data_IF_623802575527
#
_entry.id   IF_623802575527
#
_cell.length_a   1.000
_cell.length_b   1.000
_cell.length_c   1.000
_cell.angle_alpha   90.00
_cell.angle_beta   90.00
_cell.angle_gamma   90.00
#
_symmetry.space_group_name_H-M   'P 1'
#
loop_
_entity.id
_entity.type
_entity.pdbx_description
1 polymer ?
#
# COMPACT_ATOMS: atom_id res chain seq x y z
N UNK A 1 -25.65 -11.69 19.71
CA UNK A 1 -24.06 -11.83 19.11
C UNK A 1 -24.13 -12.04 17.65
N UNK A 2 -23.36 -11.95 16.53
CA UNK A 2 -23.56 -12.87 15.38
C UNK A 2 -22.63 -13.24 15.60
N UNK A 3 -23.01 -14.68 15.55
CA UNK A 3 -21.68 -15.81 15.23
C UNK A 3 -20.51 -15.36 14.30
N UNK A 4 -19.19 -15.37 14.56
CA UNK A 4 -18.27 -14.97 14.02
C UNK A 4 -18.29 -16.40 13.05
N UNK A 5 -18.86 -16.29 11.55
CA UNK A 5 -18.16 -17.83 10.82
C UNK A 5 -16.59 -18.09 11.05
N UNK A 6 -16.44 -19.00 11.08
CA UNK A 6 -15.61 -19.23 11.48
C UNK A 6 -14.74 -20.33 9.86
N UNK A 7 -13.90 -19.25 9.58
CA UNK A 7 -13.09 -19.57 8.00
C UNK A 7 -13.44 -21.16 8.04
N UNK A 8 -13.93 -21.41 7.10
CA UNK A 8 -13.70 -22.77 6.42
C UNK A 8 -12.08 -22.77 5.72
N UNK A 9 -11.98 -24.41 6.33
CA UNK A 9 -10.47 -25.11 5.62
C UNK A 9 -10.83 -26.06 4.65
N UNK A 10 -10.46 -25.34 3.76
CA UNK A 10 -10.07 -26.29 2.48
C UNK A 10 -8.76 -26.11 1.80
N UNK A 11 -8.08 -27.44 1.70
CA UNK A 11 -6.61 -27.52 1.37
C UNK A 11 -6.54 -27.04 -0.13
N UNK A 12 -5.78 -26.32 -0.48
CA UNK A 12 -5.29 -26.04 -0.98
C UNK A 12 -4.81 -26.18 -2.16
N UNK A 13 -5.33 -26.59 -3.95
CA UNK A 13 -4.87 -27.39 -4.76
C UNK A 13 -3.70 -26.40 -5.41
N UNK A 14 -3.28 -27.32 -6.86
CA UNK A 14 -2.26 -26.10 -8.14
C UNK A 14 -3.55 -26.14 -8.59
N UNK A 15 -5.04 -26.77 -9.17
CA UNK A 15 -6.05 -26.76 -9.68
C UNK A 15 -6.62 -25.24 -9.22
N UNK A 16 -7.08 -24.94 -7.95
CA UNK A 16 -7.61 -23.93 -7.58
C UNK A 16 -7.02 -22.65 -7.80
N UNK A 17 -5.43 -22.63 -7.74
CA UNK A 17 -4.82 -21.33 -8.23
C UNK A 17 -5.10 -20.93 -9.38
N UNK A 18 -4.87 -22.32 -10.80
CA UNK A 18 -4.77 -22.14 -11.90
C UNK A 18 -6.38 -21.66 -12.38
N UNK A 19 -7.30 -22.22 -11.91
CA UNK A 19 -8.55 -21.82 -12.48
C UNK A 19 -8.14 -20.70 -12.99
N UNK A 20 -8.18 -18.99 -12.38
CA UNK A 20 -8.04 -18.08 -12.98
C UNK A 20 -7.12 -17.28 -13.77
N UNK A 21 -6.03 -18.66 -13.81
CA UNK A 21 -4.79 -17.94 -14.76
C UNK A 21 -4.76 -18.61 -16.37
N UNK A 22 -5.39 -19.37 -16.14
CA UNK A 22 -5.30 -20.09 -17.73
C UNK A 22 -6.23 -18.95 -18.97
N UNK A 23 -7.30 -18.17 -18.52
CA UNK A 23 -8.37 -17.26 -18.64
C UNK A 23 -7.59 -15.90 -18.48
N UNK A 24 -6.76 -15.32 -17.73
CA UNK A 24 -6.33 -14.18 -17.61
C UNK A 24 -5.26 -13.73 -17.09
N UNK A 25 -4.28 -14.99 -17.22
CA UNK A 25 -2.79 -14.22 -16.36
C UNK A 25 -3.11 -13.99 -15.04
N UNK A 26 -3.83 -14.15 -14.26
CA UNK A 26 -4.36 -13.70 -13.08
C UNK A 26 -4.17 -14.62 -11.79
N UNK A 27 -3.80 -14.36 -10.76
CA UNK A 27 -3.63 -15.98 -9.74
C UNK A 27 -4.89 -14.81 -8.31
N UNK A 28 -5.96 -15.11 -7.72
CA UNK A 28 -6.77 -15.00 -6.88
C UNK A 28 -7.06 -16.13 -5.61
N UNK A 29 -6.38 -16.10 -4.33
CA UNK A 29 -7.08 -17.29 -3.66
C UNK A 29 -7.56 -16.17 -2.51
N UNK A 30 -8.74 -16.25 -1.87
CA UNK A 30 -9.42 -15.23 -1.21
C UNK A 30 -10.10 -16.16 0.14
N UNK A 31 -10.08 -15.77 1.32
CA UNK A 31 -10.91 -16.20 2.32
C UNK A 31 -10.91 -17.77 2.77
N UNK A 32 -9.54 -17.89 2.43
CA UNK A 32 -8.80 -19.86 3.17
C UNK A 32 -7.93 -19.55 4.00
N UNK A 33 -8.07 -20.16 4.88
CA UNK A 33 -6.73 -19.59 6.00
C UNK A 33 -5.56 -20.98 5.43
N UNK A 34 -4.71 -20.08 5.51
CA UNK A 34 -3.23 -21.60 5.09
C UNK A 34 -2.78 -21.93 6.23
N UNK A 35 -2.09 -23.45 6.08
CA UNK A 35 -0.74 -23.72 6.84
C UNK A 35 0.37 -23.28 6.31
N UNK A 36 1.71 -23.84 6.70
CA UNK A 36 3.05 -23.47 6.28
C UNK A 36 3.06 -24.44 4.70
N UNK A 37 2.66 -25.46 4.84
CA UNK A 37 2.58 -26.53 3.73
C UNK A 37 1.97 -25.80 2.63
N UNK A 38 0.49 -25.27 2.63
CA UNK A 38 -0.23 -24.26 1.83
C UNK A 38 1.26 -23.21 1.19
N UNK A 39 1.70 -22.55 1.99
CA UNK A 39 2.31 -21.43 1.68
C UNK A 39 3.69 -21.56 0.81
N UNK A 40 4.23 -23.33 1.01
CA UNK A 40 4.66 -23.75 -0.14
C UNK A 40 4.60 -23.98 -1.29
N UNK A 41 3.11 -24.36 -1.32
CA UNK A 41 2.28 -24.79 -2.52
C UNK A 41 1.95 -23.62 -3.09
N UNK A 42 1.92 -22.40 -2.87
CA UNK A 42 1.65 -21.06 -2.86
C UNK A 42 2.58 -20.45 -3.64
N UNK A 43 4.31 -20.69 -3.21
CA UNK A 43 5.46 -20.37 -3.51
C UNK A 43 5.73 -21.07 -4.71
N UNK A 44 5.44 -22.99 -4.72
CA UNK A 44 5.99 -23.53 -5.43
C UNK A 44 4.93 -23.09 -6.73
N UNK A 45 3.70 -22.31 -6.83
CA UNK A 45 2.42 -22.09 -8.32
C UNK A 45 3.34 -21.28 -9.00
N UNK A 46 3.81 -20.00 -7.89
CA UNK A 46 3.62 -18.62 -8.39
C UNK A 46 5.39 -18.31 -8.88
N UNK A 47 6.36 -19.74 -8.84
CA UNK A 47 7.43 -19.91 -9.74
C UNK A 47 7.39 -20.50 -10.85
N UNK A 48 5.99 -21.30 -10.89
CA UNK A 48 5.49 -21.52 -12.21
C UNK A 48 4.75 -20.67 -13.68
N UNK A 49 4.50 -19.50 -12.80
CA UNK A 49 3.55 -18.77 -14.06
C UNK A 49 4.32 -18.12 -14.52
N UNK A 50 5.39 -17.94 -15.60
CA UNK A 50 6.18 -16.55 -16.03
C UNK A 50 5.53 -15.35 -16.73
N UNK A 51 4.99 -15.45 -16.49
CA UNK A 51 3.70 -14.42 -16.95
C UNK A 51 2.30 -13.56 -16.57
N UNK A 52 2.72 -13.49 -15.25
CA UNK A 52 1.30 -12.93 -13.93
C UNK A 52 1.19 -11.45 -14.12
N UNK A 53 0.18 -10.94 -14.54
CA UNK A 53 0.12 -9.44 -14.58
C UNK A 53 -0.55 -9.19 -12.86
N UNK A 54 -1.46 -10.07 -12.56
CA UNK A 54 -1.88 -9.75 -11.03
C UNK A 54 -2.12 -10.78 -10.09
N UNK A 55 -1.55 -10.52 -8.94
CA UNK A 55 -1.52 -11.41 -7.62
C UNK A 55 -2.47 -11.34 -6.50
N UNK A 56 -3.63 -11.49 -6.35
CA UNK A 56 -4.46 -11.28 -5.05
C UNK A 56 -4.61 -12.53 -4.36
N UNK A 57 -4.13 -12.46 -2.85
CA UNK A 57 -3.89 -12.89 -2.24
C UNK A 57 -4.93 -12.64 -1.04
N UNK A 58 -5.88 -12.42 -0.61
CA UNK A 58 -6.66 -11.84 0.94
C UNK A 58 -6.92 -12.38 1.79
N UNK A 59 -7.39 -12.12 3.03
CA UNK A 59 -7.92 -12.65 3.58
C UNK A 59 -7.60 -14.04 3.99
N UNK A 60 -6.52 -14.89 3.58
CA UNK A 60 -6.07 -16.35 3.30
C UNK A 60 -4.83 -16.63 4.97
N UNK A 61 -4.50 -15.34 5.88
CA UNK A 61 -3.69 -15.18 7.02
C UNK A 61 -2.08 -16.23 6.27
N UNK A 62 -1.37 -15.03 6.20
CA UNK A 62 -0.31 -15.34 5.27
C UNK A 62 1.02 -15.19 6.59
N UNK A 63 0.77 -14.21 7.23
CA UNK A 63 1.73 -14.22 8.59
C UNK A 63 2.93 -13.54 7.68
N UNK A 64 4.01 -13.62 8.32
CA UNK A 64 5.15 -13.61 7.89
C UNK A 64 6.05 -14.23 7.41
N UNK A 65 6.16 -15.19 7.82
CA UNK A 65 6.90 -16.44 7.58
C UNK A 65 5.88 -17.13 5.58
N UNK A 66 5.19 -16.76 5.95
CA UNK A 66 3.81 -17.21 4.73
C UNK A 66 4.90 -16.01 3.33
N UNK A 67 5.19 -14.90 4.36
CA UNK A 67 5.28 -13.40 3.02
C UNK A 67 6.90 -14.03 2.12
N UNK A 68 7.50 -14.47 2.94
CA UNK A 68 9.08 -14.86 2.55
C UNK A 68 8.67 -16.21 1.75
N UNK A 69 8.08 -16.50 1.25
CA UNK A 69 7.36 -18.43 0.50
C UNK A 69 7.03 -17.03 -1.19
N UNK A 70 6.04 -15.91 -0.58
CA UNK A 70 5.46 -15.18 -1.49
C UNK A 70 6.38 -14.76 -2.29
N UNK A 71 7.24 -14.13 -1.34
CA UNK A 71 8.42 -13.07 -1.75
C UNK A 71 9.55 -14.28 -3.01
N UNK A 72 9.80 -15.59 -2.11
CA UNK A 72 10.53 -16.23 -3.15
C UNK A 72 9.46 -16.83 -4.53
N UNK A 73 8.74 -17.12 -4.27
CA UNK A 73 7.79 -17.51 -5.33
C UNK A 73 7.77 -16.29 -6.57
N UNK A 74 7.64 -15.19 -6.16
CA UNK A 74 7.65 -14.01 -7.30
C UNK A 74 9.26 -13.70 -7.65
N UNK A 75 10.14 -13.74 -6.85
CA UNK A 75 11.75 -13.64 -7.43
C UNK A 75 11.85 -14.49 -8.51
N UNK A 76 11.38 -15.66 -9.13
CA UNK A 76 11.68 -16.74 -9.68
C UNK A 76 10.40 -16.43 -10.79
N UNK A 77 9.63 -15.60 -10.53
CA UNK A 77 8.51 -15.66 -12.01
C UNK A 77 9.76 -14.40 -12.53
N UNK A 78 9.94 -14.76 -14.46
CA UNK A 78 10.98 -14.03 -15.13
C UNK A 78 10.68 -12.88 -15.67
N UNK A 79 9.63 -12.22 -15.31
CA UNK A 79 9.39 -10.97 -15.65
C UNK A 79 9.63 -10.41 -14.82
N UNK A 80 9.88 -10.65 -13.26
CA UNK A 80 10.83 -9.55 -12.65
C UNK A 80 12.47 -8.96 -12.79
N UNK A 81 12.91 -9.83 -13.50
CA UNK A 81 14.57 -9.50 -13.77
C UNK A 81 14.81 -9.49 -15.44
N UNK A 82 13.97 -8.83 -16.36
CA UNK A 82 14.47 -8.37 -17.74
C UNK A 82 14.73 -7.02 -17.59
N UNK A 83 15.57 -6.40 -16.40
CA UNK A 83 16.78 -5.98 -16.89
C UNK A 83 17.98 -6.59 -15.67
N UNK A 84 18.72 -7.67 -15.71
CA UNK A 84 19.97 -7.47 -16.03
C UNK A 84 20.36 -8.86 -17.02
N UNK A 85 20.80 -8.54 -17.69
CA UNK A 85 21.38 -8.68 -18.74
C UNK A 85 20.64 -8.77 -20.09
N UNK A 86 20.49 -8.23 -21.18
CA UNK A 86 20.57 -8.22 -22.41
C UNK A 86 19.04 -7.74 -23.28
N UNK A 87 19.28 -6.41 -24.34
CA UNK A 87 18.53 -6.51 -25.51
C UNK A 87 18.56 -7.97 -25.54
N UNK A 88 16.88 -8.52 -25.67
CA UNK A 88 16.74 -10.00 -26.66
C UNK A 88 15.08 -9.40 -26.57
N UNK A 89 14.88 -8.67 -27.73
CA UNK A 89 13.87 -8.35 -28.02
C UNK A 89 12.97 -9.79 -28.57
N UNK A 90 12.17 -9.65 -27.61
CA UNK A 90 10.60 -11.03 -27.81
C UNK A 90 9.72 -10.34 -26.67
N UNK A 91 8.71 -9.38 -27.11
CA UNK A 91 7.39 -10.50 -28.10
C UNK A 91 6.65 -10.21 -26.59
N UNK A 92 5.68 -9.46 -25.92
CA UNK A 92 4.77 -9.68 -25.06
C UNK A 92 4.58 -10.30 -24.39
N UNK A 93 5.57 -10.46 -23.00
CA UNK A 93 4.96 -11.46 -21.44
C UNK A 93 4.93 -10.56 -20.29
N UNK A 94 3.97 -10.72 -19.85
CA UNK A 94 3.26 -10.15 -19.02
C UNK A 94 3.83 -9.86 -17.34
N UNK A 95 4.24 -8.42 -17.67
CA UNK A 95 4.77 -8.10 -15.88
C UNK A 95 3.90 -7.86 -15.61
N UNK A 96 4.04 -8.40 -13.32
CA UNK A 96 3.10 -8.23 -12.16
C UNK A 96 3.54 -6.43 -11.88
N UNK A 97 2.07 -6.27 -12.39
CA UNK A 97 2.02 -4.59 -11.88
C UNK A 97 0.85 -4.83 -11.39
N UNK A 98 0.49 -5.59 -10.37
CA UNK A 98 -0.29 -4.95 -9.40
C UNK A 98 -0.12 -6.50 -8.75
N UNK A 99 -0.13 -6.25 -6.99
CA UNK A 99 -0.07 -7.19 -6.22
C UNK A 99 -1.08 -6.54 -5.27
N UNK A 100 -2.07 -7.57 -4.58
CA UNK A 100 -2.88 -7.53 -3.58
C UNK A 100 -2.72 -8.27 -2.27
N UNK A 101 -2.53 -7.87 -0.72
CA UNK A 101 -1.96 -8.21 0.18
C UNK A 101 -3.19 -8.44 1.44
N UNK A 102 -4.76 -7.42 1.09
CA UNK A 102 -5.15 -7.06 1.93
C UNK A 102 -5.81 -8.02 2.69
N UNK A 103 -5.41 -8.09 4.13
CA UNK A 103 -6.49 -8.89 5.26
C UNK A 103 -5.55 -10.12 5.36
N UNK A 104 -3.96 -10.26 5.92
CA UNK A 104 -3.41 -11.56 5.83
C UNK A 104 -2.16 -11.49 7.01
N UNK A 105 -2.68 -10.72 7.80
CA UNK A 105 -1.76 -11.08 9.43
C UNK A 105 -0.38 -10.63 8.56
N UNK A 106 0.25 -9.94 8.09
CA UNK A 106 1.46 -9.41 7.91
C UNK A 106 1.63 -8.66 8.70
N UNK A 107 3.22 -8.48 9.35
CA UNK A 107 3.54 -8.10 10.52
C UNK A 107 5.09 -7.08 10.02
N UNK A 108 5.92 -6.50 10.43
CA UNK A 108 6.94 -6.16 10.70
C UNK A 108 8.25 -7.29 9.42
N UNK A 109 8.29 -7.85 10.16
CA UNK A 109 9.17 -8.99 9.41
C UNK A 109 8.69 -9.31 7.70
N UNK A 110 7.37 -9.73 7.62
CA UNK A 110 6.69 -9.85 6.85
C UNK A 110 6.59 -8.30 5.54
N UNK A 111 6.44 -7.45 5.96
CA UNK A 111 7.09 -6.05 5.13
C UNK A 111 8.42 -5.76 5.08
N UNK A 112 9.38 -6.15 5.68
CA UNK A 112 10.86 -5.95 5.34
C UNK A 112 10.53 -6.91 4.00
N UNK A 113 10.50 -8.44 4.35
CA UNK A 113 11.05 -9.28 2.91
C UNK A 113 10.14 -8.49 1.86
N UNK A 114 8.78 -8.24 2.13
CA UNK A 114 8.06 -7.56 0.88
C UNK A 114 8.61 -6.59 0.39
N UNK A 115 9.18 -5.22 1.24
CA UNK A 115 10.40 -3.99 0.66
C UNK A 115 11.65 -4.71 0.11
N UNK A 116 12.25 -5.62 0.55
CA UNK A 116 13.69 -5.96 -0.69
C UNK A 116 13.14 -6.75 -1.53
N UNK A 117 11.88 -7.45 -1.69
CA UNK A 117 11.41 -7.40 -3.08
C UNK A 117 11.44 -6.43 -4.05
N UNK A 118 10.44 -4.88 -3.81
CA UNK A 118 10.33 -4.07 -4.12
C UNK A 118 11.25 -2.75 -4.34
N UNK A 119 12.38 -3.28 -3.99
CA UNK A 119 14.03 -2.48 -4.15
C UNK A 119 14.35 -2.89 -5.48
N UNK A 120 14.03 -3.58 -6.04
CA UNK A 120 14.65 -4.59 -7.14
C UNK A 120 13.58 -4.74 -8.18
N UNK A 121 12.14 -4.68 -7.99
CA UNK A 121 11.00 -5.00 -9.01
C UNK A 121 10.65 -3.46 -9.49
N UNK A 122 10.60 -4.18 -10.98
CA UNK A 122 10.48 -2.46 -11.55
C UNK A 122 9.22 -2.84 -12.75
N UNK A 123 8.51 -3.38 -12.54
CA UNK A 123 7.37 -3.52 -12.75
C UNK A 123 6.22 -3.59 -12.30
N UNK A 124 5.68 -3.21 -10.68
CA UNK A 124 5.32 -3.39 -9.76
C UNK A 124 4.47 -1.61 -9.55
N UNK A 125 3.56 -1.34 -10.12
CA UNK A 125 2.89 -0.07 -10.30
C UNK A 125 1.79 -0.03 -8.98
N UNK A 126 0.86 -1.11 -8.67
CA UNK A 126 -0.02 -0.91 -7.62
C UNK A 126 0.50 -2.14 -6.46
N UNK A 127 0.01 -1.45 -4.85
CA UNK A 127 0.54 -2.85 -4.07
C UNK A 127 -0.91 -1.98 -3.28
N UNK A 128 -1.31 -2.80 -2.83
CA UNK A 128 -2.55 -3.28 -1.71
C UNK A 128 -2.13 -4.00 -0.83
N UNK A 129 -1.68 -3.42 0.40
CA UNK A 129 -1.51 -4.35 1.51
C UNK A 129 -2.37 -3.73 2.96
N UNK A 130 -3.35 -3.46 2.54
CA UNK A 130 -4.27 -3.00 4.27
C UNK A 130 -4.56 -3.54 4.76
N UNK A 131 -5.56 -3.41 6.01
CA UNK A 131 -5.81 -4.46 6.76
C UNK A 131 -4.34 -5.51 7.28
N UNK A 132 -3.58 -5.28 7.73
CA UNK A 132 -2.13 -6.03 8.07
C UNK A 132 -2.13 -5.64 9.58
N UNK A 133 -0.96 -6.44 10.32
CA UNK A 133 -0.57 -5.52 11.46
C UNK A 133 0.67 -4.72 11.20
N UNK A 134 1.21 -4.26 10.47
CA UNK A 134 1.77 -3.87 10.00
C UNK A 134 2.38 -2.63 11.21
N UNK A 135 3.66 -2.22 11.65
CA UNK A 135 4.07 -1.29 12.76
C UNK A 135 4.52 -0.44 12.22
N UNK A 136 5.69 0.64 13.27
CA UNK A 136 5.99 1.86 12.92
C UNK A 136 7.16 1.40 12.31
N UNK A 137 8.06 -0.26 12.48
CA UNK A 137 9.27 -0.78 11.83
C UNK A 137 8.97 -1.32 10.73
N UNK A 138 7.89 -1.80 10.14
CA UNK A 138 7.51 -2.37 9.07
C UNK A 138 6.78 -1.22 7.76
N UNK A 139 6.85 0.12 8.31
CA UNK A 139 6.11 1.47 7.84
C UNK A 139 7.58 1.86 7.40
N UNK A 140 8.65 1.72 8.49
CA UNK A 140 10.02 2.08 7.59
C UNK A 140 10.63 1.51 6.77
N UNK A 141 10.50 0.57 6.72
CA UNK A 141 10.98 -0.51 5.87
C UNK A 141 10.51 -0.23 3.99
N UNK A 142 9.32 0.09 4.33
CA UNK A 142 8.73 0.94 2.75
C UNK A 142 8.69 2.26 2.80
N UNK A 143 9.23 3.09 3.92
CA UNK A 143 9.66 4.23 3.64
C UNK A 143 11.36 4.72 2.49
N UNK A 144 12.38 3.23 3.33
CA UNK A 144 12.99 2.98 2.82
C UNK A 144 13.11 2.57 1.27
N UNK A 145 12.24 1.73 0.60
CA UNK A 145 12.11 1.29 -0.67
C UNK A 145 11.93 2.12 -1.49
N UNK A 146 10.43 2.75 -0.67
CA UNK A 146 10.08 3.83 -1.90
C UNK A 146 11.25 5.01 -2.24
N UNK A 147 12.14 5.57 -1.47
CA UNK A 147 13.50 6.37 -1.74
C UNK A 147 14.12 5.78 -2.95
N UNK A 148 14.32 4.19 -3.27
CA UNK A 148 14.99 3.86 -4.58
C UNK A 148 13.82 3.45 -5.62
N UNK A 149 12.66 2.97 -5.46
CA UNK A 149 11.53 2.34 -6.51
C UNK A 149 11.04 3.70 -7.12
N UNK A 150 10.86 3.68 -8.49
CA UNK A 150 10.29 4.69 -9.04
C UNK A 150 9.32 3.72 -9.88
N UNK A 151 8.38 2.77 -9.29
CA UNK A 151 7.40 2.37 -10.13
C UNK A 151 6.41 2.27 -9.62
N UNK A 152 5.96 2.28 -8.46
CA UNK A 152 5.20 2.31 -7.50
C UNK A 152 4.21 3.56 -8.10
N UNK A 153 2.80 3.11 -7.89
CA UNK A 153 2.40 5.32 -8.25
C UNK A 153 1.00 4.99 -7.16
N UNK A 154 0.42 3.57 -6.95
CA UNK A 154 -0.49 3.20 -6.15
C UNK A 154 -0.43 2.40 -4.65
N UNK A 155 -0.03 3.01 -3.64
CA UNK A 155 0.07 2.35 -2.22
C UNK A 155 -1.25 2.50 -1.35
N UNK A 156 -1.31 1.21 -0.95
CA UNK A 156 -2.10 1.40 -0.05
C UNK A 156 -2.50 0.56 1.33
N UNK A 157 -1.69 0.79 2.31
CA UNK A 157 -1.44 0.74 3.71
C UNK A 157 -2.25 1.07 4.69
N UNK A 158 -3.63 1.51 4.38
CA UNK A 158 -4.96 1.52 5.49
C UNK A 158 -4.85 0.45 6.80
N UNK A 159 -4.87 0.50 7.52
CA UNK A 159 -5.66 -0.07 8.54
C UNK A 159 -4.58 -0.93 9.10
N UNK A 160 -3.59 -0.58 9.34
CA UNK A 160 -2.14 -0.49 10.04
C UNK A 160 -1.69 -0.13 10.51
N UNK A 161 -0.72 0.05 11.82
CA UNK A 161 -0.39 0.51 12.97
C UNK A 161 0.68 1.22 12.56
N UNK A 162 0.55 2.40 11.81
CA UNK A 162 1.50 3.11 11.26
C UNK A 162 1.82 4.12 12.39
N UNK A 163 1.05 5.02 12.98
CA UNK A 163 0.63 6.22 13.88
C UNK A 163 2.00 7.32 13.59
N UNK A 164 2.22 8.16 14.55
CA UNK A 164 3.28 9.05 14.60
C UNK A 164 4.19 8.78 13.21
N UNK A 165 5.30 8.09 13.94
CA UNK A 165 6.19 7.55 13.68
C UNK A 165 6.12 6.74 12.84
N UNK A 166 5.34 6.11 12.46
CA UNK A 166 5.08 5.48 10.63
C UNK A 166 4.99 6.66 9.67
N UNK A 167 4.08 7.81 9.74
CA UNK A 167 3.83 8.91 9.35
C UNK A 167 5.24 9.66 9.25
N UNK A 168 5.92 10.17 9.97
CA UNK A 168 7.21 10.51 10.13
C UNK A 168 8.16 9.75 8.81
N UNK A 169 8.42 8.28 8.56
CA UNK A 169 9.03 7.84 7.96
C UNK A 169 8.69 7.81 6.38
N UNK A 170 7.35 7.34 6.05
CA UNK A 170 6.86 8.29 4.80
C UNK A 170 6.86 9.37 4.31
N UNK A 171 6.65 10.53 5.77
CA UNK A 171 7.05 11.72 5.44
C UNK A 171 8.58 12.34 4.88
N UNK A 172 9.51 12.10 5.47
CA UNK A 172 11.20 12.42 4.81
C UNK A 172 11.26 11.06 3.28
N UNK A 173 10.34 9.79 3.39
CA UNK A 173 10.18 8.99 1.81
C UNK A 173 9.35 9.81 0.94
N UNK A 174 8.21 10.79 1.07
CA UNK A 174 7.18 11.00 0.05
C UNK A 174 8.24 12.16 -0.56
N UNK A 175 8.83 13.03 0.48
CA UNK A 175 9.96 14.59 0.00
C UNK A 175 10.42 14.17 -1.17
N UNK A 176 11.41 13.29 -1.18
CA UNK A 176 12.11 13.29 -2.47
C UNK A 176 11.86 11.62 -3.42
N UNK A 177 10.62 11.49 -3.46
CA UNK A 177 9.52 10.41 -4.19
C UNK A 177 8.63 11.63 -4.98
N UNK A 178 9.10 10.73 -6.37
CA UNK A 178 8.66 11.11 -7.49
C UNK A 178 7.46 10.82 -8.61
N UNK A 179 7.15 9.33 -8.17
CA UNK A 179 6.28 8.56 -9.30
C UNK A 179 5.11 7.96 -8.36
N UNK A 180 4.90 8.23 -6.46
CA UNK A 180 3.62 7.42 -6.32
C UNK A 180 2.76 8.57 -6.12
N UNK A 181 1.37 8.45 -6.88
CA UNK A 181 0.43 9.43 -6.88
C UNK A 181 -0.67 9.22 -5.99
N UNK A 182 -1.07 8.07 -5.32
CA UNK A 182 -2.04 7.59 -4.41
C UNK A 182 -1.32 6.91 -3.42
N UNK A 183 -1.72 7.33 -2.10
CA UNK A 183 -1.54 7.30 -0.47
C UNK A 183 -2.54 6.96 0.25
N UNK A 184 -3.21 5.67 0.20
CA UNK A 184 -3.88 5.55 1.25
C UNK A 184 -3.52 5.16 2.75
N UNK A 185 -3.92 5.92 3.71
CA UNK A 185 -3.01 5.96 5.13
C UNK A 185 -4.82 5.49 5.96
N UNK A 186 -5.76 5.52 5.48
CA UNK A 186 -6.78 5.57 6.57
C UNK A 186 -7.29 4.67 8.01
N UNK A 187 -7.61 4.53 8.88
CA UNK A 187 -7.19 4.02 9.87
C UNK A 187 -6.34 3.52 10.09
N UNK A 188 -5.11 4.11 10.35
CA UNK A 188 -3.96 3.73 10.96
C UNK A 188 -3.40 4.59 11.57
N UNK A 189 -3.93 5.29 12.83
CA UNK A 189 -3.94 5.20 13.95
C UNK A 189 -3.09 6.59 14.11
N UNK A 190 -3.16 7.50 12.86
CA UNK A 190 -2.11 8.89 12.69
C UNK A 190 -2.87 9.74 13.63
N UNK A 191 -2.03 10.57 14.73
CA UNK A 191 -2.54 12.16 15.47
C UNK A 191 -1.92 12.90 14.44
N UNK A 192 -2.32 14.05 15.02
CA UNK A 192 -1.98 15.47 14.63
C UNK A 192 -0.74 15.90 14.31
N UNK A 193 0.51 15.17 15.17
CA UNK A 193 1.54 15.03 15.16
C UNK A 193 2.15 14.24 13.79
N UNK A 194 1.52 13.14 13.71
CA UNK A 194 1.56 12.20 12.37
C UNK A 194 1.29 13.30 10.53
N UNK A 195 0.37 13.42 11.18
CA UNK A 195 -0.53 14.87 9.98
C UNK A 195 0.73 15.73 10.03
N UNK A 196 1.34 16.35 10.74
CA UNK A 196 2.31 17.50 10.29
C UNK A 196 3.77 16.86 9.88
N UNK A 197 3.84 16.15 10.29
CA UNK A 197 4.92 15.00 9.64
C UNK A 197 5.11 14.70 8.39
N UNK A 198 3.65 14.01 7.89
CA UNK A 198 2.93 14.16 6.16
C UNK A 198 3.48 15.25 5.97
N UNK A 199 2.84 16.03 6.03
CA UNK A 199 2.71 17.92 5.65
C UNK A 199 4.03 18.45 5.44
N UNK A 200 5.26 17.77 5.93
CA UNK A 200 6.59 18.47 6.15
C UNK A 200 7.27 18.11 4.66
N UNK A 201 6.98 16.66 4.75
CA UNK A 201 6.82 15.76 3.49
C UNK A 201 6.29 16.02 2.10
N UNK A 202 5.08 16.59 1.95
CA UNK A 202 4.32 16.96 1.17
C UNK A 202 4.25 18.14 0.84
N UNK A 203 5.18 19.07 1.62
CA UNK A 203 5.54 20.65 1.08
C UNK A 203 6.27 20.58 -0.38
N UNK A 204 7.11 19.87 -0.84
CA UNK A 204 8.16 20.07 -1.90
C UNK A 204 7.39 18.69 -2.97
N UNK A 205 6.31 17.97 -2.64
CA UNK A 205 6.53 16.38 -3.04
C UNK A 205 5.80 17.32 -4.57
N UNK A 206 5.98 16.50 -5.10
CA UNK A 206 5.54 17.15 -6.90
C UNK A 206 4.90 15.87 -7.67
N UNK A 207 4.84 14.44 -7.26
CA UNK A 207 4.09 13.47 -7.42
C UNK A 207 2.78 12.74 -6.78
N UNK A 208 2.64 12.95 -5.23
CA UNK A 208 1.49 12.74 -4.68
C UNK A 208 0.00 13.56 -5.18
N UNK A 209 -0.98 12.90 -5.92
CA UNK A 209 -2.24 13.60 -6.23
C UNK A 209 -3.25 13.65 -5.26
N UNK A 210 -3.15 12.05 -4.49
CA UNK A 210 -4.28 11.67 -4.02
C UNK A 210 -3.94 11.30 -2.41
N UNK A 211 -4.14 11.60 -1.57
CA UNK A 211 -3.54 11.04 -0.18
C UNK A 211 -5.21 10.85 0.64
N UNK A 212 -5.21 9.73 1.44
CA UNK A 212 -6.42 9.31 2.00
C UNK A 212 -6.15 9.81 3.56
N UNK A 213 -6.41 10.04 4.74
CA UNK A 213 -6.55 9.96 6.16
C UNK A 213 -7.44 9.34 6.56
N UNK A 214 -8.48 8.97 6.02
CA UNK A 214 -9.70 8.89 6.57
C UNK A 214 -10.10 8.06 8.09
N UNK A 215 -10.38 8.14 8.97
CA UNK A 215 -10.72 7.37 10.06
C UNK A 215 -8.92 7.48 11.00
N UNK A 216 -8.52 8.45 11.01
CA UNK A 216 -7.10 9.08 12.10
C UNK A 216 -7.76 9.68 13.03
N UNK A 217 -7.06 10.09 13.79
CA UNK A 217 -7.31 11.03 14.83
C UNK A 217 -6.16 12.44 14.61
N UNK A 218 -6.60 13.08 13.52
CA UNK A 218 -6.09 14.01 12.81
C UNK A 218 -6.36 15.53 13.63
N UNK A 219 -7.49 15.06 13.76
CA UNK A 219 -8.39 16.74 15.02
C UNK A 219 -7.88 17.84 14.42
N UNK A 220 -8.38 18.91 14.50
CA UNK A 220 -8.08 20.49 14.39
C UNK A 220 -6.76 21.34 14.18
N UNK A 221 -5.62 20.79 14.51
CA UNK A 221 -4.43 20.65 14.71
C UNK A 221 -4.07 20.20 13.81
N UNK A 222 -3.98 19.43 13.42
CA UNK A 222 -3.34 18.24 12.15
C UNK A 222 -3.91 18.40 10.76
N UNK A 223 -5.29 18.90 11.11
CA UNK A 223 -5.50 19.81 9.54
C UNK A 223 -4.72 21.11 9.28
N UNK A 224 -4.50 21.86 10.62
CA UNK A 224 -3.92 22.69 10.47
C UNK A 224 -2.44 22.64 9.66
N UNK A 225 -1.86 21.72 10.20
CA UNK A 225 -0.49 21.42 9.79
C UNK A 225 -0.53 20.70 7.96
N UNK A 226 -1.92 20.44 8.21
CA UNK A 226 -1.60 19.79 6.17
C UNK A 226 -2.27 21.17 5.82
N UNK A 227 -2.75 21.75 6.05
CA UNK A 227 -3.15 23.08 5.02
C UNK A 227 -2.19 24.11 4.74
N UNK A 228 -1.29 24.32 5.93
CA UNK A 228 0.19 25.00 6.37
C UNK A 228 1.38 24.37 4.92
N UNK A 229 1.11 22.99 4.84
CA UNK A 229 1.82 22.63 4.24
C UNK A 229 1.47 22.89 2.42
N UNK A 230 0.40 22.21 2.40
CA UNK A 230 -0.48 22.62 1.13
C UNK A 230 -1.04 24.37 0.55
N UNK A 231 -0.13 25.06 1.13
CA UNK A 231 -0.09 26.50 0.64
C UNK A 231 0.98 26.45 -0.42
N UNK A 232 2.15 25.79 -0.56
CA UNK A 232 3.31 25.56 -1.25
C UNK A 232 3.10 24.20 -2.08
N UNK A 233 1.96 23.28 -2.13
CA UNK A 233 2.08 22.09 -2.89
C UNK A 233 0.35 22.39 -3.61
N UNK A 234 0.56 22.21 -4.70
CA UNK A 234 -0.83 22.58 -5.73
C UNK A 234 -0.89 21.56 -6.56
N UNK A 235 0.08 20.02 -5.72
CA UNK A 235 -0.15 19.06 -7.06
C UNK A 235 -1.41 18.10 -6.37
N UNK A 236 -1.76 17.93 -4.68
CA UNK A 236 -2.53 17.10 -3.99
C UNK A 236 -3.42 17.49 -4.78
N UNK A 237 -4.18 17.04 -5.48
CA UNK A 237 -6.06 17.51 -5.84
C UNK A 237 -6.88 16.80 -5.00
N UNK A 238 -6.71 15.58 -4.18
CA UNK A 238 -7.71 14.54 -3.66
C UNK A 238 -6.66 14.15 -2.19
N UNK A 239 -7.23 14.87 -1.26
CA UNK A 239 -7.28 14.94 0.75
C UNK A 239 -8.30 14.78 1.34
N UNK A 240 -8.84 13.21 1.35
CA UNK A 240 -9.68 12.21 2.53
C UNK A 240 -9.21 12.73 3.99
N UNK A 241 -9.96 13.36 4.10
CA UNK A 241 -10.43 13.66 5.57
C UNK A 241 -11.30 12.74 6.23
N UNK A 242 -12.35 11.92 5.77
CA UNK A 242 -13.28 11.96 6.35
C UNK A 242 -13.08 10.94 7.75
N UNK A 243 -14.30 11.30 9.47
CA UNK A 243 -13.71 10.58 10.22
C UNK A 243 -12.35 10.82 10.88
N UNK A 244 -12.22 11.93 10.64
CA UNK A 244 -10.37 12.60 11.11
C UNK A 244 -10.80 13.27 12.61
N UNK A 245 -12.03 13.69 13.25
CA UNK A 245 -11.99 13.80 14.51
C UNK A 245 -12.25 15.62 14.51
N UNK A 246 -11.66 15.81 13.27
CA UNK A 246 -12.06 17.29 13.45
C UNK A 246 -13.31 17.99 13.06
N UNK A 247 -13.11 19.15 14.12
CA UNK A 247 -14.72 19.83 14.64
C UNK A 247 -14.55 21.08 13.96
N UNK A 248 -15.84 22.36 14.34
CA UNK A 248 -15.79 23.89 13.41
C UNK A 248 -14.02 24.49 13.22
N UNK A 249 -13.87 24.84 14.22
CA UNK A 249 -12.37 24.65 13.86
C UNK A 249 -11.32 24.50 12.93
N UNK A 250 -11.19 22.92 12.51
CA UNK A 250 -11.04 22.84 11.20
C UNK A 250 -11.54 22.76 9.80
N UNK A 251 -13.01 22.65 10.18
CA UNK A 251 -13.94 23.66 9.01
C UNK A 251 -13.75 24.41 8.66
N UNK A 252 -13.87 25.46 9.26
CA UNK A 252 -13.67 26.79 9.19
C UNK A 252 -11.64 26.61 8.69
N UNK A 253 -11.50 25.93 9.26
CA UNK A 253 -9.49 26.50 8.35
C UNK A 253 -9.62 26.14 7.18
N UNK A 254 -10.46 25.23 6.46
CA UNK A 254 -10.54 24.14 5.28
C UNK A 254 -10.83 25.38 4.68
N UNK A 255 -12.26 25.96 4.84
CA UNK A 255 -13.36 27.43 4.66
C UNK A 255 -11.93 28.29 3.79
N UNK A 256 -11.49 28.55 4.96
CA UNK A 256 -10.43 29.88 5.07
C UNK A 256 -9.08 29.52 4.09
N UNK A 257 -8.58 28.28 3.85
CA UNK A 257 -7.83 27.64 3.01
C UNK A 257 -8.55 28.36 1.62
N UNK A 258 -9.11 27.46 1.45
CA UNK A 258 -9.69 27.60 -0.26
C UNK A 258 -10.06 28.85 -0.80
N UNK A 259 -10.63 29.58 0.45
CA UNK A 259 -11.09 30.84 0.33
C UNK A 259 -9.91 31.96 -0.56
N UNK A 260 -8.27 31.68 0.17
CA UNK A 260 -7.64 32.15 0.11
C UNK A 260 -6.62 31.45 -1.38
N UNK A 261 -6.75 30.53 -1.62
CA UNK A 261 -5.54 29.81 -1.91
C UNK A 261 -6.41 29.48 -3.81
N UNK A 262 -7.89 29.43 -3.78
CA UNK A 262 -8.61 28.75 -4.59
C UNK A 262 -8.46 27.50 -4.46
N UNK A 263 -7.34 26.46 -3.77
CA UNK A 263 -7.12 25.08 -4.55
C UNK A 263 -8.49 24.42 -3.40
N UNK A 264 -9.32 23.63 -3.89
CA UNK A 264 -10.05 22.76 -3.28
C UNK A 264 -9.78 21.05 -3.82
N UNK A 265 -8.83 20.66 -2.24
CA UNK A 265 -8.65 19.52 -2.46
C UNK A 265 -9.40 18.07 -1.43
N UNK A 266 -10.05 18.82 -0.92
CA UNK A 266 -10.37 18.32 0.29
C UNK A 266 -11.62 16.90 0.30
N UNK A 267 -12.06 16.16 0.40
CA UNK A 267 -13.31 15.02 0.21
C UNK A 267 -13.51 14.64 1.41
N UNK A 268 -14.97 13.89 2.01
CA UNK A 268 -15.70 13.30 3.40
C UNK A 268 -15.75 14.24 4.19
N UNK A 269 -15.68 15.72 4.18
CA UNK A 269 -16.19 16.47 5.54
C UNK A 269 -17.60 16.92 5.21
N UNK A 270 -18.40 16.43 3.98
CA UNK A 270 -19.55 17.37 3.58
C UNK A 270 -21.01 16.19 4.50
N UNK A 271 -20.77 15.58 5.60
CA UNK A 271 -22.30 14.85 6.11
C UNK A 271 -22.43 15.44 7.64
#
# INVERSE_FOLDING_TARGET
MPKKNKPKRVALTEEMMMVEYEESSKVSVMGITFTDEDMILVSTVLKKLGDLATVRLASISIGDEGMKYVVEGLRNNTTLVEITLGNTGLGSESALTELRLTTNQIGDEGAQHLCDLLRNTTTLTILQIGNNDIGEEGIRYFADALKNNKTITTLDLSTNKIKDEGARYLGVALRDNTTLNELNLGSSEIEAEGARLLGDGLRNNKSLTSLKLTGNSIKDEGVQHLLNALENNIILNHLDLAWTEFEDDGKKAIDDYVKKTGHSVFQGFDA
#
